data_IF_203741508381
#
_entry.id   IF_203741508381
#
_cell.length_a   1.000
_cell.length_b   1.000
_cell.length_c   1.000
_cell.angle_alpha   90.00
_cell.angle_beta   90.00
_cell.angle_gamma   90.00
#
_symmetry.space_group_name_H-M   'P 1'
#
loop_
_entity.id
_entity.type
_entity.pdbx_description
1 polymer ?
#
# COMPACT_ATOMS: atom_id res chain seq x y z
N UNK A 1 -14.45 11.55 43.92
CA UNK A 1 -14.06 12.89 43.53
C UNK A 1 -12.45 12.68 43.76
N UNK A 2 -12.11 12.39 42.63
CA UNK A 2 -10.18 12.40 42.36
C UNK A 2 -9.26 13.72 43.12
N UNK A 3 -8.59 13.27 43.71
CA UNK A 3 -7.73 14.44 43.97
C UNK A 3 -6.94 15.31 43.12
N UNK A 4 -7.33 16.26 42.59
CA UNK A 4 -6.05 17.14 41.63
C UNK A 4 -5.22 17.24 42.50
N UNK A 5 -3.79 16.84 42.10
CA UNK A 5 -2.47 17.48 42.12
C UNK A 5 -1.81 18.27 41.56
N UNK A 6 -1.21 19.26 41.77
CA UNK A 6 -0.71 20.34 40.79
C UNK A 6 0.62 19.43 39.92
N UNK A 7 0.62 19.43 38.47
CA UNK A 7 1.98 19.26 37.79
C UNK A 7 2.42 20.42 38.26
N UNK A 8 4.12 19.23 38.65
CA UNK A 8 4.79 20.22 39.44
C UNK A 8 6.20 20.32 38.45
N UNK A 9 6.37 18.85 37.76
CA UNK A 9 7.90 19.24 36.96
C UNK A 9 7.44 18.53 35.36
N UNK A 10 8.31 18.96 34.51
CA UNK A 10 8.33 18.34 33.32
C UNK A 10 8.36 17.31 32.87
N UNK A 11 8.59 16.26 34.09
CA UNK A 11 8.51 14.91 34.26
C UNK A 11 7.57 13.78 34.17
N UNK A 12 6.62 14.99 34.81
CA UNK A 12 5.01 14.62 34.75
C UNK A 12 4.75 15.04 33.89
N UNK A 13 4.50 15.79 33.07
CA UNK A 13 3.95 16.42 31.94
C UNK A 13 4.58 15.37 30.61
N UNK A 14 5.68 14.69 30.38
CA UNK A 14 5.99 13.96 29.85
C UNK A 14 5.78 12.41 30.30
N UNK A 15 5.21 12.20 31.08
CA UNK A 15 4.65 10.41 31.90
C UNK A 15 3.39 10.64 31.31
N UNK A 16 2.57 12.13 31.72
CA UNK A 16 0.96 11.78 31.11
C UNK A 16 0.66 11.95 29.63
N UNK A 17 1.68 12.58 28.86
CA UNK A 17 1.83 12.46 27.27
C UNK A 17 2.02 10.93 27.04
N UNK A 18 2.99 10.25 27.56
CA UNK A 18 3.13 8.94 27.33
C UNK A 18 2.34 7.77 27.87
N UNK A 19 1.57 8.33 28.54
CA UNK A 19 0.02 7.77 29.29
C UNK A 19 -1.10 8.05 28.30
N UNK A 20 -1.32 9.15 28.21
CA UNK A 20 -2.72 10.00 26.40
C UNK A 20 -2.09 8.99 25.32
N UNK A 21 -0.69 8.97 24.74
CA UNK A 21 -0.35 8.28 23.28
C UNK A 21 -0.31 6.50 23.93
N UNK A 22 -0.49 6.39 25.17
CA UNK A 22 -0.76 4.48 25.59
C UNK A 22 -2.35 4.64 25.22
N UNK A 23 -3.02 5.66 25.82
CA UNK A 23 -4.58 5.23 25.85
C UNK A 23 -4.98 5.63 24.84
N UNK A 24 -4.45 6.18 23.41
CA UNK A 24 -5.62 6.63 21.78
C UNK A 24 -5.03 4.97 21.30
N UNK A 25 -4.60 4.51 21.34
CA UNK A 25 -4.19 3.24 20.45
C UNK A 25 -5.49 1.96 21.42
N UNK A 26 -6.24 2.23 20.65
CA UNK A 26 -7.51 1.70 20.94
C UNK A 26 -7.34 0.31 21.13
N UNK A 27 -8.08 -0.64 22.11
CA UNK A 27 -7.59 -2.33 22.14
C UNK A 27 -7.65 -2.84 20.99
N UNK A 28 -6.40 -3.20 20.95
CA UNK A 28 -6.18 -4.59 19.38
C UNK A 28 -6.96 -4.81 19.00
N UNK A 29 -8.14 -4.52 17.99
CA UNK A 29 -8.60 -5.77 17.10
C UNK A 29 -7.37 -7.07 16.94
N UNK A 30 -7.86 -8.18 17.40
CA UNK A 30 -6.65 -9.26 16.99
C UNK A 30 -6.92 -9.27 15.68
N UNK A 31 -5.82 -9.02 14.76
CA UNK A 31 -5.67 -8.78 13.41
C UNK A 31 -4.69 -7.56 12.60
N UNK A 32 -4.45 -7.07 13.42
CA UNK A 32 -3.88 -5.79 13.24
C UNK A 32 -2.17 -5.85 13.39
N UNK A 33 -1.50 -6.83 12.12
CA UNK A 33 -0.42 -6.91 11.90
C UNK A 33 0.49 -5.46 12.01
N UNK A 34 1.63 -5.78 12.37
CA UNK A 34 1.82 -4.67 13.14
C UNK A 34 2.86 -3.75 11.35
N UNK A 35 2.22 -2.96 11.38
CA UNK A 35 2.37 -1.82 10.15
C UNK A 35 4.47 -2.26 9.49
N UNK A 36 4.98 -2.25 10.63
CA UNK A 36 6.45 -1.94 10.60
C UNK A 36 6.79 -3.37 9.91
N UNK A 37 6.60 -4.61 10.46
CA UNK A 37 7.01 -5.91 9.98
C UNK A 37 6.44 -6.15 8.23
N UNK A 38 5.42 -5.33 8.11
CA UNK A 38 4.42 -5.29 6.49
C UNK A 38 5.54 -4.77 5.57
N UNK A 39 6.31 -3.30 6.31
CA UNK A 39 7.52 -2.42 5.77
C UNK A 39 8.35 -3.17 5.42
N UNK A 40 9.25 -4.02 6.24
CA UNK A 40 10.39 -4.83 6.72
C UNK A 40 10.35 -6.19 5.72
N UNK A 41 9.08 -6.76 6.09
CA UNK A 41 9.31 -8.48 4.99
C UNK A 41 8.96 -7.60 3.57
N UNK A 42 8.08 -6.30 3.35
CA UNK A 42 8.65 -5.73 1.79
C UNK A 42 9.90 -5.57 1.09
N UNK A 43 10.31 -5.11 2.55
CA UNK A 43 11.88 -4.39 1.49
C UNK A 43 12.57 -5.93 1.40
N UNK A 44 12.10 -6.52 2.23
CA UNK A 44 13.27 -7.75 2.05
C UNK A 44 12.95 -8.74 0.69
N UNK A 45 11.79 -9.09 0.51
CA UNK A 45 11.19 -9.78 -0.73
C UNK A 45 11.03 -8.67 -1.92
N UNK A 46 11.23 -7.47 -2.11
CA UNK A 46 12.03 -6.62 -3.00
C UNK A 46 13.16 -6.81 -3.41
N UNK A 47 14.15 -6.53 -2.18
CA UNK A 47 15.58 -6.96 -2.57
C UNK A 47 15.92 -8.02 -2.94
N UNK A 48 15.33 -9.20 -2.45
CA UNK A 48 15.25 -10.70 -3.12
C UNK A 48 15.39 -10.58 -4.63
N UNK A 49 14.17 -10.07 -5.07
CA UNK A 49 13.39 -10.14 -6.51
C UNK A 49 14.41 -9.18 -7.50
N UNK A 50 14.73 -8.32 -7.09
CA UNK A 50 15.76 -7.61 -7.53
C UNK A 50 17.17 -8.08 -7.91
N UNK A 51 17.53 -8.75 -6.91
CA UNK A 51 18.96 -9.79 -6.81
C UNK A 51 18.69 -10.37 -7.57
N UNK A 52 17.03 -11.34 -7.90
CA UNK A 52 16.87 -12.58 -8.71
C UNK A 52 16.77 -12.06 -10.02
N UNK A 53 16.13 -11.22 -10.28
CA UNK A 53 16.24 -10.58 -11.56
C UNK A 53 17.86 -9.96 -11.88
N UNK A 54 18.75 -9.45 -11.83
CA UNK A 54 19.86 -8.99 -11.98
C UNK A 54 20.85 -10.54 -11.95
N UNK A 55 20.72 -11.34 -11.32
CA UNK A 55 21.28 -12.68 -11.82
C UNK A 55 20.80 -13.26 -12.80
N UNK A 56 19.63 -13.26 -12.92
CA UNK A 56 19.10 -14.00 -14.83
C UNK A 56 19.34 -12.94 -15.59
N UNK A 57 19.65 -11.68 -15.55
CA UNK A 57 19.89 -10.70 -16.49
C UNK A 57 21.31 -11.20 -17.12
N UNK A 58 22.14 -11.33 -15.68
CA UNK A 58 24.02 -11.59 -16.08
C UNK A 58 23.97 -13.03 -16.86
N UNK A 59 22.93 -13.99 -16.88
CA UNK A 59 23.09 -15.02 -17.09
C UNK A 59 22.39 -15.18 -18.58
N UNK A 60 22.31 -13.99 -18.91
CA UNK A 60 21.79 -14.01 -20.18
C UNK A 60 20.01 -14.06 -20.24
N UNK A 61 19.36 -14.31 -19.60
CA UNK A 61 18.13 -15.17 -19.72
C UNK A 61 17.78 -14.23 -18.82
N UNK A 62 16.16 -13.64 -19.93
CA UNK A 62 15.15 -12.76 -19.05
C UNK A 62 14.28 -13.94 -18.76
N UNK A 63 12.99 -12.78 -17.67
CA UNK A 63 12.33 -13.85 -16.99
C UNK A 63 10.60 -13.66 -17.90
N UNK A 64 10.65 -12.46 -18.78
CA UNK A 64 9.49 -12.10 -19.80
C UNK A 64 9.59 -12.90 -21.84
N UNK A 65 10.84 -12.64 -21.44
CA UNK A 65 11.28 -12.72 -23.29
C UNK A 65 12.00 -13.89 -23.67
N UNK A 66 11.72 -14.63 -24.41
CA UNK A 66 12.64 -15.59 -25.24
C UNK A 66 14.15 -15.30 -25.69
N UNK A 67 14.00 -14.26 -26.63
CA UNK A 67 15.40 -13.68 -27.19
C UNK A 67 15.46 -12.25 -26.64
N UNK A 68 16.06 -11.94 -26.23
CA UNK A 68 16.37 -10.46 -26.27
C UNK A 68 17.99 -9.75 -25.97
N UNK A 69 18.08 -8.93 -26.78
CA UNK A 69 19.45 -8.88 -27.40
C UNK A 69 20.07 -8.38 -25.53
N UNK A 70 21.87 -8.94 -26.09
CA UNK A 70 22.65 -8.78 -24.93
C UNK A 70 22.63 -7.45 -23.96
N UNK A 71 22.76 -6.19 -24.61
CA UNK A 71 22.84 -4.70 -24.56
C UNK A 71 20.98 -4.23 -23.28
N UNK A 72 20.01 -4.32 -23.70
CA UNK A 72 19.30 -3.82 -22.26
C UNK A 72 19.09 -5.23 -21.56
N UNK A 73 19.70 -6.70 -21.49
CA UNK A 73 19.59 -7.22 -20.39
C UNK A 73 20.97 -6.55 -19.49
N UNK A 74 21.90 -6.95 -19.72
CA UNK A 74 22.56 -6.03 -19.10
C UNK A 74 22.91 -4.66 -18.54
N UNK A 75 22.05 -4.00 -18.68
CA UNK A 75 21.54 -2.23 -18.31
C UNK A 75 20.16 -2.90 -17.58
N UNK A 76 19.07 -3.36 -17.54
CA UNK A 76 17.97 -4.52 -16.59
C UNK A 76 18.94 -4.35 -15.35
N UNK A 77 20.10 -5.78 -15.93
CA UNK A 77 20.81 -6.06 -14.51
C UNK A 77 20.94 -4.62 -13.57
N UNK A 78 22.26 -4.14 -14.44
CA UNK A 78 22.51 -3.06 -13.33
C UNK A 78 21.32 -2.32 -12.68
N UNK A 79 20.44 -1.76 -13.16
CA UNK A 79 19.62 -1.11 -12.42
C UNK A 79 18.75 -2.03 -11.02
N UNK A 80 18.34 -3.22 -11.71
CA UNK A 80 17.92 -4.32 -10.63
C UNK A 80 19.32 -4.31 -9.60
N UNK A 81 20.50 -4.38 -9.59
CA UNK A 81 20.96 -4.34 -8.91
C UNK A 81 20.91 -3.08 -7.83
N UNK A 82 20.67 -1.64 -8.30
CA UNK A 82 20.99 -0.52 -7.82
C UNK A 82 19.71 -0.77 -6.64
N UNK A 83 18.31 -0.78 -7.42
CA UNK A 83 17.45 -0.70 -6.83
C UNK A 83 17.53 -1.90 -5.31
N UNK A 84 18.10 -3.18 -5.57
CA UNK A 84 18.66 -4.12 -4.74
C UNK A 84 19.47 -3.81 -3.68
N UNK A 85 19.96 -2.81 -3.60
CA UNK A 85 21.04 -2.57 -2.54
C UNK A 85 20.09 -0.84 -1.86
N UNK A 86 19.83 -0.51 -2.77
CA UNK A 86 19.05 0.43 -2.00
C UNK A 86 17.48 0.10 -0.93
N UNK A 87 17.14 -1.05 -1.43
CA UNK A 87 15.74 -2.08 -0.91
C UNK A 87 16.64 -2.22 0.51
N UNK A 88 17.86 -2.82 0.46
CA UNK A 88 18.52 -3.55 1.36
C UNK A 88 18.90 -2.24 2.34
N UNK A 89 19.47 -1.41 1.76
CA UNK A 89 19.57 -0.27 2.80
C UNK A 89 18.80 0.30 3.65
N UNK A 90 17.71 0.44 2.87
CA UNK A 90 16.17 0.98 3.44
C UNK A 90 16.00 -0.41 4.66
N UNK A 91 15.69 -1.84 4.45
CA UNK A 91 15.59 -2.75 5.51
C UNK A 91 16.40 -2.54 6.58
N UNK A 92 17.96 -2.56 6.64
CA UNK A 92 18.60 -2.25 7.51
C UNK A 92 18.50 -0.89 8.36
N UNK A 93 18.33 0.31 7.70
CA UNK A 93 17.98 1.35 8.32
C UNK A 93 16.65 1.58 8.99
N UNK A 94 15.79 0.46 8.54
CA UNK A 94 14.29 -0.15 9.49
C UNK A 94 14.68 -0.54 10.89
N UNK A 95 15.37 -1.99 10.41
CA UNK A 95 16.18 -2.50 11.97
C UNK A 95 16.53 -1.88 12.31
N UNK A 96 18.40 -0.65 12.63
CA UNK A 96 18.42 -0.07 13.20
C UNK A 96 17.95 1.09 13.66
N UNK A 97 16.93 2.03 13.07
CA UNK A 97 16.48 3.02 13.67
C UNK A 97 15.22 3.30 13.19
N UNK A 98 14.58 2.91 14.16
CA UNK A 98 12.84 3.14 14.07
C UNK A 98 12.47 4.33 14.08
N UNK A 99 13.20 5.48 14.68
CA UNK A 99 12.85 6.63 14.96
C UNK A 99 13.72 7.74 13.91
N UNK A 100 14.80 7.43 13.60
CA UNK A 100 15.47 8.69 12.41
C UNK A 100 15.24 7.99 10.68
N UNK A 101 13.48 8.29 10.31
CA UNK A 101 13.50 8.15 8.97
C UNK A 101 13.87 9.45 8.41
N UNK A 102 14.40 9.86 7.42
CA UNK A 102 14.81 10.98 6.91
C UNK A 102 13.45 10.74 5.31
N UNK A 103 13.20 11.94 5.09
CA UNK A 103 12.21 11.69 3.35
C UNK A 103 13.01 11.66 3.01
N UNK A 104 14.31 12.40 2.78
CA UNK A 104 15.55 12.05 1.17
C UNK A 104 14.97 10.26 0.69
N UNK A 105 15.33 9.56 2.18
CA UNK A 105 15.36 7.92 1.69
C UNK A 105 14.16 7.66 0.69
N UNK A 106 12.79 7.87 1.15
CA UNK A 106 11.43 7.69 0.66
C UNK A 106 11.75 8.04 -0.80
N UNK A 107 12.32 9.56 -0.94
CA UNK A 107 12.53 10.13 -2.46
C UNK A 107 13.34 9.16 -3.71
N UNK A 108 14.74 9.13 -2.79
CA UNK A 108 15.25 7.97 -3.43
C UNK A 108 14.76 6.81 -3.84
N UNK A 109 14.24 5.76 -2.98
CA UNK A 109 13.23 4.73 -2.96
C UNK A 109 12.44 4.84 -3.96
N UNK A 110 11.38 5.64 -4.15
CA UNK A 110 10.53 5.94 -5.04
C UNK A 110 10.89 6.32 -6.40
N UNK A 111 12.33 6.89 -6.96
CA UNK A 111 12.96 7.31 -7.92
C UNK A 111 13.72 5.99 -8.93
N UNK A 112 14.06 5.14 -7.45
CA UNK A 112 15.07 3.90 -7.90
C UNK A 112 13.36 3.00 -8.18
N UNK A 113 12.88 2.60 -7.99
CA UNK A 113 11.16 2.12 -8.30
C UNK A 113 10.93 2.55 -9.28
N UNK A 114 11.08 3.95 -9.38
CA UNK A 114 10.38 4.46 -10.93
C UNK A 114 11.59 3.75 -12.01
N UNK A 115 12.78 3.75 -11.79
CA UNK A 115 13.69 3.52 -12.59
C UNK A 115 14.09 2.04 -13.51
N UNK A 116 13.76 1.32 -12.40
CA UNK A 116 12.89 -0.13 -12.67
C UNK A 116 11.97 -0.18 -13.55
N UNK A 117 10.54 0.47 -13.40
CA UNK A 117 9.87 0.42 -14.11
C UNK A 117 10.14 0.81 -15.39
N UNK A 118 10.69 1.75 -15.29
CA UNK A 118 10.79 2.84 -16.63
C UNK A 118 11.84 2.17 -17.58
N UNK A 119 12.69 1.14 -17.02
CA UNK A 119 13.60 0.02 -17.67
C UNK A 119 13.03 -0.95 -18.21
N UNK A 120 12.07 -2.11 -17.53
CA UNK A 120 10.59 -2.83 -17.94
C UNK A 120 10.03 -2.42 -18.80
N UNK A 121 9.72 -0.79 -19.32
CA UNK A 121 8.88 -0.58 -19.96
C UNK A 121 9.40 -0.53 -21.30
N UNK A 122 11.00 0.16 -21.53
CA UNK A 122 11.77 0.24 -22.35
C UNK A 122 11.98 -0.89 -23.09
N UNK A 123 12.56 -1.70 -22.15
CA UNK A 123 13.08 -3.32 -22.84
C UNK A 123 11.84 -4.09 -23.63
N UNK A 124 10.45 -3.39 -22.62
CA UNK A 124 9.32 -4.38 -23.23
C UNK A 124 8.81 -3.46 -24.93
N UNK A 125 9.06 -2.20 -25.05
CA UNK A 125 9.07 -1.53 -26.62
C UNK A 125 9.87 -2.11 -27.31
N UNK A 126 11.29 -2.09 -26.82
CA UNK A 126 12.43 -2.52 -27.51
C UNK A 126 12.07 -4.39 -28.25
N UNK A 127 11.29 -5.10 -27.66
CA UNK A 127 11.49 -6.09 -27.96
C UNK A 127 10.08 -6.27 -28.75
N UNK A 128 9.24 -5.47 -28.83
CA UNK A 128 7.97 -5.42 -29.98
C UNK A 128 8.40 -4.94 -31.21
N UNK A 129 9.70 -2.99 -31.11
CA UNK A 129 10.48 -2.97 -32.40
C UNK A 129 10.73 -3.86 -33.23
N UNK A 130 11.61 -4.83 -32.69
CA UNK A 130 12.35 -5.97 -33.55
C UNK A 130 11.99 -7.28 -33.99
N UNK A 131 10.64 -7.26 -34.15
CA UNK A 131 9.80 -8.84 -34.58
C UNK A 131 10.58 -9.48 -35.39
N UNK A 132 11.67 -8.95 -36.08
CA UNK A 132 12.35 -9.72 -37.29
C UNK A 132 13.75 -10.91 -36.35
N UNK A 133 14.25 -9.91 -35.46
CA UNK A 133 15.40 -10.40 -35.21
C UNK A 133 14.79 -11.70 -33.73
N UNK A 134 13.59 -11.61 -33.30
CA UNK A 134 12.91 -12.96 -33.01
C UNK A 134 12.37 -14.00 -33.79
N UNK A 135 11.64 -13.52 -35.04
CA UNK A 135 11.51 -14.83 -36.16
C UNK A 135 12.61 -15.02 -36.52
N UNK A 136 13.92 -14.58 -37.04
CA UNK A 136 15.10 -15.42 -37.08
C UNK A 136 15.64 -16.51 -36.43
N UNK A 137 15.57 -15.64 -35.00
CA UNK A 137 16.00 -16.46 -33.41
C UNK A 137 15.03 -17.95 -33.62
N UNK A 138 13.59 -17.71 -33.84
CA UNK A 138 12.82 -18.62 -33.46
C UNK A 138 13.07 -20.08 -34.77
N UNK A 139 13.08 -19.55 -35.85
CA UNK A 139 13.57 -20.17 -36.54
C UNK A 139 15.10 -21.41 -36.19
N UNK A 140 15.78 -21.00 -36.22
CA UNK A 140 17.14 -21.02 -36.11
C UNK A 140 17.23 -21.93 -34.74
N UNK A 141 16.67 -22.14 -33.68
CA UNK A 141 16.17 -22.34 -32.88
C UNK A 141 15.70 -23.85 -32.87
N UNK A 142 14.33 -23.46 -33.55
CA UNK A 142 13.11 -24.67 -34.00
C UNK A 142 13.90 -26.02 -35.35
N UNK A 143 15.05 -25.08 -35.65
CA UNK A 143 15.79 -25.99 -37.00
C UNK A 143 17.13 -26.81 -35.97
N UNK A 144 17.68 -26.29 -34.63
CA UNK A 144 18.83 -26.65 -33.95
C UNK A 144 17.61 -27.56 -33.23
N UNK A 145 16.76 -27.81 -32.72
CA UNK A 145 15.79 -29.02 -32.16
C UNK A 145 15.65 -30.10 -32.89
N UNK A 146 14.79 -29.89 -34.33
CA UNK A 146 14.87 -30.63 -35.06
C UNK A 146 16.19 -31.54 -35.49
N UNK A 147 16.96 -30.99 -35.85
CA UNK A 147 18.31 -32.03 -36.22
C UNK A 147 18.72 -32.32 -34.93
N UNK A 148 19.14 -32.25 -33.33
CA UNK A 148 18.82 -32.86 -32.52
C UNK A 148 17.92 -33.85 -32.24
N UNK A 149 16.48 -33.66 -32.70
CA UNK A 149 16.15 -34.87 -33.20
C UNK A 149 15.92 -36.25 -34.06
N UNK A 150 16.48 -35.67 -34.98
CA UNK A 150 16.55 -36.66 -36.06
C UNK A 150 17.82 -37.31 -36.18
N UNK A 151 18.61 -37.10 -35.14
CA UNK A 151 19.98 -38.24 -35.05
C UNK A 151 20.04 -38.94 -34.82
N UNK A 152 17.99 -39.30 -34.24
CA UNK A 152 17.29 -40.13 -32.61
C UNK A 152 16.78 -41.03 -33.46
N UNK A 153 16.78 -41.43 -34.99
CA UNK A 153 16.34 -42.42 -35.81
C UNK A 153 14.81 -42.24 -35.37
N UNK A 154 14.03 -41.39 -35.08
CA UNK A 154 12.58 -41.08 -34.50
C UNK A 154 11.70 -40.33 -35.72
N UNK A 155 10.76 -41.10 -36.13
CA UNK A 155 9.92 -39.93 -37.22
C UNK A 155 9.44 -38.99 -36.15
N UNK A 156 9.32 -37.75 -36.99
CA UNK A 156 9.30 -36.26 -36.24
C UNK A 156 7.52 -36.34 -35.64
N UNK A 157 7.11 -36.34 -35.26
CA UNK A 157 5.99 -35.89 -34.98
C UNK A 157 5.10 -34.84 -35.43
N UNK A 158 4.53 -35.15 -36.83
CA UNK A 158 3.67 -34.19 -37.66
C UNK A 158 3.18 -33.19 -36.40
N UNK A 159 2.33 -33.02 -35.11
CA UNK A 159 1.41 -32.49 -34.84
C UNK A 159 2.16 -31.84 -33.62
N UNK A 160 3.63 -31.61 -33.93
CA UNK A 160 4.42 -30.16 -33.06
C UNK A 160 4.63 -28.78 -34.18
N UNK A 161 3.81 -28.15 -33.71
CA UNK A 161 3.35 -27.08 -34.65
C UNK A 161 4.97 -25.74 -34.52
N UNK A 162 5.97 -26.36 -34.52
CA UNK A 162 7.67 -26.12 -34.99
C UNK A 162 8.16 -24.24 -35.70
N UNK A 163 6.43 -24.46 -36.31
CA UNK A 163 6.69 -22.95 -37.76
C UNK A 163 5.80 -22.13 -37.37
N UNK A 164 5.28 -22.05 -35.71
CA UNK A 164 4.12 -21.17 -35.83
C UNK A 164 4.81 -19.66 -34.97
N UNK A 165 6.51 -19.08 -35.51
CA UNK A 165 6.91 -18.58 -34.96
C UNK A 165 5.85 -16.92 -34.52
N UNK A 166 5.16 -16.42 -35.04
CA UNK A 166 3.92 -15.56 -35.15
C UNK A 166 3.08 -15.81 -34.36
N UNK A 167 2.53 -16.76 -34.01
CA UNK A 167 1.73 -17.22 -32.82
C UNK A 167 2.31 -17.15 -31.67
N UNK A 168 3.59 -17.69 -31.65
CA UNK A 168 4.31 -17.69 -30.24
C UNK A 168 4.97 -16.05 -29.89
N UNK A 169 5.28 -15.98 -31.24
CA UNK A 169 5.61 -13.62 -30.69
C UNK A 169 3.98 -13.43 -30.26
N UNK A 170 3.07 -13.20 -30.99
CA UNK A 170 1.82 -12.48 -30.16
C UNK A 170 1.76 -12.61 -29.17
N UNK A 171 1.38 -14.47 -28.06
CA UNK A 171 1.71 -14.60 -27.01
C UNK A 171 2.68 -14.25 -25.81
N UNK A 172 3.64 -14.47 -26.54
CA UNK A 172 4.81 -13.65 -25.70
C UNK A 172 4.98 -12.23 -25.62
N UNK A 173 4.28 -11.27 -26.70
CA UNK A 173 3.96 -9.94 -26.52
C UNK A 173 2.38 -9.85 -25.11
N UNK A 174 1.82 -10.69 -24.85
CA UNK A 174 0.60 -10.33 -24.46
C UNK A 174 0.81 -10.83 -23.25
N UNK A 175 1.84 -12.05 -22.92
CA UNK A 175 2.53 -12.48 -21.61
C UNK A 175 3.04 -11.53 -21.00
N UNK A 176 4.22 -10.95 -21.84
CA UNK A 176 5.23 -10.24 -21.47
C UNK A 176 4.50 -8.52 -21.20
N UNK A 177 3.76 -8.01 -21.56
CA UNK A 177 2.69 -6.73 -21.06
C UNK A 177 1.45 -6.91 -20.08
N UNK A 178 1.25 -8.47 -19.67
CA UNK A 178 0.75 -8.83 -18.85
C UNK A 178 1.79 -8.47 -17.06
N UNK A 179 2.92 -9.04 -17.34
CA UNK A 179 4.05 -9.26 -16.43
C UNK A 179 4.19 -7.44 -15.94
N UNK A 180 4.69 -6.71 -17.46
CA UNK A 180 4.81 -5.60 -16.71
C UNK A 180 3.82 -4.58 -16.25
N UNK A 181 2.61 -5.05 -16.66
CA UNK A 181 1.67 -4.35 -15.69
C UNK A 181 1.45 -4.36 -14.34
N UNK A 182 2.02 -6.11 -14.34
CA UNK A 182 1.74 -6.82 -12.69
C UNK A 182 2.87 -5.72 -12.00
N UNK A 183 4.22 -6.05 -12.95
CA UNK A 183 5.04 -5.42 -11.60
C UNK A 183 5.10 -3.82 -12.07
N UNK A 184 4.54 -3.02 -12.17
CA UNK A 184 4.24 -1.70 -12.32
C UNK A 184 3.06 -1.61 -11.08
N UNK A 185 1.98 -2.55 -11.11
CA UNK A 185 1.44 -2.16 -9.73
C UNK A 185 1.66 -2.37 -8.58
N UNK A 186 2.59 -3.28 -8.47
CA UNK A 186 3.39 -4.06 -7.58
C UNK A 186 4.26 -3.16 -6.58
N UNK A 187 5.03 -2.32 -7.78
CA UNK A 187 6.05 -1.54 -7.08
C UNK A 187 5.15 -0.39 -6.88
N UNK A 188 4.52 0.02 -7.44
CA UNK A 188 3.36 1.66 -7.16
C UNK A 188 2.67 1.16 -5.72
N UNK A 189 2.00 0.27 -5.78
CA UNK A 189 1.50 -0.12 -4.56
C UNK A 189 2.69 0.07 -3.26
N UNK A 190 3.62 -1.04 -3.70
CA UNK A 190 4.48 -1.28 -2.29
C UNK A 190 5.11 0.00 -2.24
N UNK A 191 5.97 1.14 -3.14
CA UNK A 191 5.84 2.08 -2.63
C UNK A 191 5.31 3.32 -2.12
N UNK A 192 3.73 3.50 -2.66
CA UNK A 192 2.96 3.81 -1.71
C UNK A 192 2.74 3.25 -0.22
N UNK A 193 2.57 2.27 0.09
CA UNK A 193 2.89 1.47 1.28
C UNK A 193 3.78 1.99 1.87
N UNK A 194 4.99 2.31 1.83
CA UNK A 194 6.38 2.85 2.55
C UNK A 194 6.28 4.15 2.22
N UNK A 195 5.71 4.74 1.65
CA UNK A 195 5.67 6.46 1.69
C UNK A 195 4.51 6.95 2.58
N UNK A 196 3.40 6.03 2.70
CA UNK A 196 2.66 6.34 3.87
C UNK A 196 2.86 6.27 5.33
N UNK A 197 4.04 4.94 5.23
CA UNK A 197 4.47 4.50 6.69
C UNK A 197 5.16 6.01 6.83
N UNK A 198 5.79 5.82 6.14
CA UNK A 198 6.94 7.12 7.09
C UNK A 198 6.52 8.52 6.99
N UNK A 199 5.42 8.90 6.09
CA UNK A 199 4.54 9.94 6.33
C UNK A 199 3.60 9.94 7.96
N UNK A 200 2.89 8.83 7.57
CA UNK A 200 2.43 8.88 9.33
C UNK A 200 3.31 8.75 10.74
N UNK A 201 4.62 8.81 10.50
CA UNK A 201 5.24 8.41 12.03
C UNK A 201 5.88 10.10 11.96
N UNK A 202 5.39 11.19 10.66
CA UNK A 202 6.45 12.16 10.42
C UNK A 202 5.88 13.44 10.80
N UNK A 203 4.33 13.52 10.88
CA UNK A 203 2.91 14.06 11.40
C UNK A 203 3.12 14.13 13.02
N UNK A 204 4.01 14.58 13.23
CA UNK A 204 3.45 14.61 15.10
C UNK A 204 2.26 15.60 14.56
N UNK A 205 1.21 14.92 15.33
CA UNK A 205 0.32 15.29 15.63
C UNK A 205 0.85 15.93 16.97
N UNK A 206 1.37 16.89 16.96
CA UNK A 206 1.12 18.29 18.10
C UNK A 206 -0.08 17.79 18.45
N UNK A 207 -0.55 17.40 19.74
CA UNK A 207 -1.93 17.55 19.85
C UNK A 207 -2.24 18.88 19.95
N UNK A 208 -3.06 19.28 19.02
CA UNK A 208 -4.03 20.45 19.06
C UNK A 208 -4.38 20.44 20.47
N UNK A 209 -3.83 19.99 21.67
CA UNK A 209 -4.64 20.83 22.96
C UNK A 209 -4.60 22.18 22.69
N UNK A 210 -5.42 22.19 21.62
CA UNK A 210 -5.91 23.93 22.00
C UNK A 210 -6.90 23.39 23.69
N UNK A 211 -5.96 23.41 24.54
CA UNK A 211 -6.52 23.83 25.93
C UNK A 211 -7.14 25.12 25.64
N UNK A 212 -8.71 25.46 25.62
CA UNK A 212 -8.96 26.69 25.29
C UNK A 212 -7.88 27.23 27.05
N UNK A 213 -7.70 28.24 27.05
CA UNK A 213 -6.99 29.02 28.00
C UNK A 213 -7.86 28.96 28.90
N UNK A 214 -7.88 28.91 30.18
CA UNK A 214 -8.60 28.91 31.21
C UNK A 214 -9.22 30.23 31.40
N UNK A 215 -10.88 30.82 30.65
CA UNK A 215 -11.00 31.88 30.65
C UNK A 215 -10.81 32.52 31.89
N UNK A 216 -9.59 33.57 31.59
CA UNK A 216 -9.27 34.42 32.84
C UNK A 216 -10.73 34.75 33.76
N UNK A 217 -11.49 34.56 34.43
CA UNK A 217 -12.89 34.72 35.22
C UNK A 217 -12.19 36.45 35.07
N UNK A 218 -13.11 37.10 34.09
CA UNK A 218 -13.05 38.57 34.33
C UNK A 218 -14.06 38.94 35.16
N UNK A 219 -13.88 38.91 36.64
CA UNK A 219 -14.16 39.29 37.84
C UNK A 219 -14.67 40.58 37.44
N UNK A 220 -15.33 41.23 36.93
CA UNK A 220 -16.02 42.72 37.79
C UNK A 220 -14.96 43.50 37.28
N UNK A 221 -14.61 43.63 36.24
CA UNK A 221 -14.85 45.04 35.65
C UNK A 221 -16.10 46.04 35.78
N UNK A 222 -16.47 46.09 37.00
CA UNK A 222 -17.68 46.90 36.94
C UNK A 222 -17.60 48.39 36.50
N UNK A 223 -18.07 48.86 35.69
CA UNK A 223 -18.25 50.37 35.21
C UNK A 223 -18.74 51.60 36.82
N UNK A 224 -18.26 51.35 37.48
CA UNK A 224 -18.64 52.27 38.37
C UNK A 224 -18.45 54.09 37.43
N UNK A 225 -18.69 54.88 37.90
CA UNK A 225 -19.38 56.24 37.21
C UNK A 225 -20.54 56.11 36.00
N UNK A 226 -21.64 55.93 36.32
CA UNK A 226 -22.56 56.61 35.46
C UNK A 226 -22.90 57.42 36.55
N UNK A 227 -23.49 58.78 36.06
CA UNK A 227 -23.85 59.54 36.95
C UNK A 227 -25.39 59.85 37.30
N UNK A 228 -25.74 59.71 38.17
CA UNK A 228 -27.09 60.26 38.75
C UNK A 228 -27.76 61.39 37.86
N UNK A 229 -28.77 61.15 36.91
CA UNK A 229 -29.49 62.04 36.55
C UNK A 229 -30.90 61.97 36.62
N UNK A 230 -31.97 62.25 37.68
CA UNK A 230 -33.15 62.50 38.12
C UNK A 230 -34.20 61.97 36.43
N UNK A 231 -34.91 60.66 36.34
CA UNK A 231 -35.58 61.41 35.42
C UNK A 231 -37.13 61.60 35.64
N UNK A 232 -37.51 62.83 34.55
CA UNK A 232 -38.66 63.84 35.09
C UNK A 232 -39.86 62.86 34.60
N UNK A 233 -40.85 62.74 35.65
CA UNK A 233 -42.20 62.37 35.49
C UNK A 233 -42.62 61.86 34.58
N UNK A 234 -44.09 60.54 35.13
CA UNK A 234 -45.50 60.55 34.56
C UNK A 234 -45.71 59.44 33.93
N UNK A 235 -46.18 58.26 34.55
CA UNK A 235 -47.41 56.83 33.95
C UNK A 235 -46.31 55.86 33.63
N UNK A 236 -46.36 54.96 34.57
CA UNK A 236 -47.24 53.55 34.73
C UNK A 236 -48.01 53.25 33.44
N UNK A 237 -47.71 52.11 32.78
CA UNK A 237 -48.24 50.91 32.29
C UNK A 237 -47.51 49.75 32.23
N UNK A 238 -48.05 48.75 33.02
CA UNK A 238 -47.76 47.64 33.27
C UNK A 238 -47.55 46.55 32.16
N UNK A 239 -46.50 45.46 32.34
CA UNK A 239 -46.47 44.44 31.35
C UNK A 239 -45.61 43.53 31.83
N UNK A 240 -46.41 42.41 31.61
CA UNK A 240 -46.57 41.06 32.23
C UNK A 240 -45.45 40.47 31.45
N UNK A 241 -44.52 39.45 32.03
CA UNK A 241 -44.06 38.18 30.86
C UNK A 241 -44.20 37.05 32.02
N UNK A 242 -44.62 36.39 31.89
CA UNK A 242 -44.71 34.49 32.66
C UNK A 242 -44.14 33.95 31.78
N UNK A 243 -43.73 32.58 31.62
CA UNK A 243 -43.44 31.58 31.01
C UNK A 243 -42.35 31.88 30.17
N UNK A 244 -41.49 30.23 30.12
CA UNK A 244 -42.17 28.86 30.24
C UNK A 244 -41.04 27.75 30.76
N UNK A 245 -41.16 27.16 31.53
CA UNK A 245 -40.23 25.84 31.95
C UNK A 245 -40.35 24.62 31.13
N UNK A 246 -39.07 24.42 30.64
CA UNK A 246 -39.35 23.06 30.13
C UNK A 246 -39.38 21.40 30.77
N UNK A 247 -40.16 20.66 30.50
CA UNK A 247 -40.73 19.89 30.95
C UNK A 247 -39.84 18.24 31.06
N UNK A 248 -39.48 17.27 31.54
CA UNK A 248 -38.82 15.96 31.47
C UNK A 248 -39.76 15.41 30.56
N UNK A 249 -39.18 14.90 29.56
CA UNK A 249 -40.22 13.58 29.16
C UNK A 249 -39.53 12.37 29.10
N UNK A 250 -39.92 11.14 29.91
CA UNK A 250 -39.64 9.72 30.55
C UNK A 250 -40.42 9.01 29.44
N UNK A 251 -39.75 7.99 29.46
CA UNK A 251 -40.27 6.75 28.68
C UNK A 251 -39.34 5.75 28.36
N UNK A 252 -39.93 5.32 29.99
CA UNK A 252 -39.45 3.23 29.70
C UNK A 252 -39.75 2.68 28.95
N UNK A 253 -40.17 1.16 29.12
CA UNK A 253 -39.08 0.02 29.28
C UNK A 253 -38.93 -0.79 28.24
N UNK A 254 -37.98 -2.10 28.76
CA UNK A 254 -37.65 -3.12 28.49
C UNK A 254 -38.58 -4.20 27.43
N UNK A 255 -38.09 -5.78 26.65
CA UNK A 255 -37.90 -6.95 27.76
C UNK A 255 -36.82 -7.45 26.43
N UNK A 256 -36.46 -8.59 27.06
CA UNK A 256 -35.31 -9.71 26.90
C UNK A 256 -35.11 -10.74 25.98
N UNK A 257 -34.02 -11.95 25.97
CA UNK A 257 -33.50 -13.15 26.16
C UNK A 257 -34.13 -13.40 24.59
N UNK A 258 -32.84 -14.56 24.40
CA UNK A 258 -32.52 -15.80 25.27
C UNK A 258 -31.84 -16.30 23.94
N UNK A 259 -30.72 -17.85 24.22
CA UNK A 259 -30.18 -18.87 23.14
C UNK A 259 -29.01 -18.51 22.49
N UNK A 260 -28.37 -19.55 22.42
CA UNK A 260 -27.32 -20.83 23.39
C UNK A 260 -27.73 -21.59 21.39
N UNK A 261 -26.81 -21.95 21.07
CA UNK A 261 -26.89 -23.05 20.20
C UNK A 261 -25.04 -23.06 19.13
N UNK A 262 -24.28 -23.17 19.26
CA UNK A 262 -23.93 -24.92 19.01
C UNK A 262 -24.40 -25.75 17.76
N UNK A 263 -23.34 -25.86 17.19
CA UNK A 263 -23.02 -27.26 16.43
C UNK A 263 -23.25 -27.08 15.06
N UNK A 264 -22.13 -27.65 13.97
CA UNK A 264 -22.17 -27.75 12.64
C UNK A 264 -20.76 -27.63 12.08
N UNK A 265 -20.42 -28.97 12.15
CA UNK A 265 -19.34 -29.29 10.74
C UNK A 265 -19.49 -29.55 9.81
N UNK A 266 -18.13 -29.15 9.30
CA UNK A 266 -18.02 -30.35 7.50
C UNK A 266 -18.81 -29.44 6.86
N UNK A 267 -17.41 -29.90 4.98
CA UNK A 267 -17.85 -30.31 3.70
C UNK A 267 -18.61 -29.37 3.04
N UNK A 268 -17.83 -29.56 1.94
CA UNK A 268 -17.60 -29.69 0.60
C UNK A 268 -16.88 -28.72 -0.75
N UNK A 269 -16.14 -29.25 -1.32
CA UNK A 269 -16.13 -29.76 -2.46
C UNK A 269 -16.86 -29.26 -3.13
N UNK A 270 -16.53 -28.32 -4.40
CA UNK A 270 -17.23 -28.41 -5.58
C UNK A 270 -15.84 -28.33 -6.97
N UNK A 271 -16.44 -29.47 -7.44
CA UNK A 271 -15.74 -29.43 -9.02
C UNK A 271 -16.11 -28.60 -9.81
N UNK A 272 -15.61 -27.83 -10.48
CA UNK A 272 -16.10 -27.67 -12.08
C UNK A 272 -15.03 -27.87 -13.04
N UNK A 273 -16.55 -28.88 -13.65
CA UNK A 273 -16.22 -29.75 -15.02
C UNK A 273 -16.84 -29.16 -15.72
N UNK A 274 -17.22 -29.22 -17.39
CA UNK A 274 -17.85 -28.95 -18.40
C UNK A 274 -17.50 -27.54 -18.36
N UNK A 275 -17.11 -27.37 -20.31
CA UNK A 275 -16.74 -27.93 -21.18
C UNK A 275 -16.16 -27.77 -22.31
N UNK A 276 -15.52 -28.25 -23.60
CA UNK A 276 -14.80 -27.86 -24.92
C UNK A 276 -16.12 -27.61 -25.74
N UNK A 277 -15.71 -26.48 -26.96
CA UNK A 277 -16.48 -26.33 -27.89
C UNK A 277 -15.30 -25.62 -28.88
N UNK A 278 -15.30 -26.17 -29.87
CA UNK A 278 -15.74 -27.16 -31.19
C UNK A 278 -15.10 -26.52 -32.09
N UNK A 279 -15.06 -27.98 -33.62
CA UNK A 279 -13.78 -27.90 -33.81
C UNK A 279 -15.62 -27.60 -35.91
N UNK A 280 -14.49 -26.85 -36.28
CA UNK A 280 -14.91 -26.18 -38.04
C UNK A 280 -15.02 -26.38 -38.78
N UNK A 281 -14.22 -27.13 -39.89
CA UNK A 281 -13.87 -27.63 -40.99
C UNK A 281 -14.13 -26.80 -41.93
N UNK A 282 -13.87 -25.85 -43.19
CA UNK A 282 -14.22 -25.57 -44.30
C UNK A 282 -13.78 -24.99 -45.07
N UNK A 283 -13.24 -24.81 -46.20
CA UNK A 283 -12.64 -23.52 -47.01
C UNK A 283 -11.26 -23.98 -47.49
#
# INVERSE_FOLDING_TARGET
MLPTRPIRTKDDLTKLQDQYKRSRLHPRCCGCFPNWFGSLLGCLIMSGFSFYFAVLSFMQKSPFYSNLETAPLIVFGVVNIIFGLVTLFTFIMIVISHRVFDRHLVYILGMAAAAVVIDTLANFIYFIANPKTFHDWCISDGLFQIQDSMNMNSTLPLESDYYNCERLFNDEIKWSLLCVVLIFLLYTHWTVFVATFIGKLFIPMDPMLLVPDPVMNMEAVQPHMMANLPPSSSKEETTIYSNIKPSRMSSKPSFPGSARGSGGNSLSSDKILISPIGTTTTG
#
